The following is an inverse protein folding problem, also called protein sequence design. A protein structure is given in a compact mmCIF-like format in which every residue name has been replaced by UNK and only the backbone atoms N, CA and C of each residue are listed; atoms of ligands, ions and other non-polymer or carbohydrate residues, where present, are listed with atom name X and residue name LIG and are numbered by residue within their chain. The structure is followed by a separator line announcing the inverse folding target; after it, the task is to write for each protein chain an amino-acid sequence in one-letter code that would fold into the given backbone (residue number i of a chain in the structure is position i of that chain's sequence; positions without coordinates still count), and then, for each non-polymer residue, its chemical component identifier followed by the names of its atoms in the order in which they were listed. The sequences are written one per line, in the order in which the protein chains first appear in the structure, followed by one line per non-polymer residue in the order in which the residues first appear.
data_IF_749076501713
#
_entry.id   IF_749076501713
#
_cell.length_a   1.000
_cell.length_b   1.000
_cell.length_c   1.000
_cell.angle_alpha   90.00
_cell.angle_beta   90.00
_cell.angle_gamma   90.00
#
_symmetry.space_group_name_H-M   'P 1'
#
loop_
_entity.id
_entity.type
_entity.pdbx_description
1 polymer ?
#
# COMPACT_ATOMS: atom_id res chain seq x y z
N UNK A 1 8.11 18.57 -2.38
CA UNK A 1 9.18 18.06 -1.53
C UNK A 1 8.47 18.51 0.22
N UNK A 2 7.72 19.58 0.14
CA UNK A 2 7.26 19.75 1.70
C UNK A 2 6.26 18.92 2.21
N UNK A 3 5.65 18.38 0.95
CA UNK A 3 4.32 17.43 1.07
C UNK A 3 4.74 15.90 1.37
N UNK A 4 6.26 15.60 0.98
CA UNK A 4 6.70 14.23 1.45
C UNK A 4 6.42 13.32 -0.45
N UNK A 5 6.31 14.17 -1.03
CA UNK A 5 6.13 13.74 -2.73
C UNK A 5 7.51 14.07 -3.35
N UNK A 6 7.51 13.28 -4.29
CA UNK A 6 8.56 13.59 -5.25
C UNK A 6 8.51 13.28 -6.73
N UNK A 7 8.12 14.30 -7.46
CA UNK A 7 7.61 13.99 -9.12
C UNK A 7 9.26 14.19 -9.88
N UNK A 8 9.69 12.76 -10.91
CA UNK A 8 10.27 13.24 -11.62
C UNK A 8 10.70 14.10 -12.35
N UNK A 9 9.54 14.05 -13.27
CA UNK A 9 9.97 14.49 -14.64
C UNK A 9 8.67 15.38 -14.64
N UNK A 10 8.48 16.39 -15.72
CA UNK A 10 7.20 16.82 -16.11
C UNK A 10 6.50 16.07 -16.88
N UNK A 11 6.79 14.91 -17.60
CA UNK A 11 6.05 14.07 -18.05
C UNK A 11 5.77 13.54 -17.38
N UNK A 12 5.53 12.94 -16.06
CA UNK A 12 5.06 12.05 -15.03
C UNK A 12 3.95 13.31 -14.20
N UNK A 13 4.54 14.20 -14.04
CA UNK A 13 3.21 15.54 -13.53
C UNK A 13 2.01 15.46 -14.60
N UNK A 14 2.13 15.44 -15.97
CA UNK A 14 1.01 15.76 -16.98
C UNK A 14 0.28 14.38 -17.31
N UNK A 15 0.78 12.97 -17.24
CA UNK A 15 0.31 12.14 -17.46
C UNK A 15 -0.17 11.32 -15.39
N UNK A 16 0.07 11.92 -14.50
CA UNK A 16 -0.58 11.66 -13.28
C UNK A 16 -1.93 12.58 -13.34
N UNK A 17 -2.03 14.18 -14.01
CA UNK A 17 -3.19 14.35 -14.30
C UNK A 17 -4.39 14.08 -15.21
N UNK A 18 -3.92 12.39 -16.05
CA UNK A 18 -4.88 11.55 -16.71
C UNK A 18 -5.23 10.51 -16.25
N UNK A 19 -4.96 10.25 -14.74
CA UNK A 19 -4.78 8.86 -14.23
C UNK A 19 -6.58 8.78 -14.03
N UNK A 20 -6.72 8.03 -14.22
CA UNK A 20 -8.29 6.96 -13.91
C UNK A 20 -8.63 5.29 -13.64
N UNK A 21 -7.75 4.56 -13.48
CA UNK A 21 -7.18 4.01 -12.64
C UNK A 21 -5.81 3.28 -11.68
N UNK A 22 -6.31 2.91 -10.30
CA UNK A 22 -5.02 3.32 -9.58
C UNK A 22 -4.95 1.36 -9.37
N UNK A 23 -4.21 1.14 -9.44
CA UNK A 23 -3.53 -0.12 -9.21
C UNK A 23 -2.47 -0.32 -7.75
N UNK A 24 -3.25 -1.05 -6.27
CA UNK A 24 -2.58 -0.89 -5.15
C UNK A 24 -2.02 -2.37 -5.19
N UNK A 25 -0.73 -2.36 -5.05
CA UNK A 25 -0.25 -3.57 -4.17
C UNK A 25 -0.76 -3.78 -2.80
N UNK A 26 -0.66 -4.81 -2.31
CA UNK A 26 -1.43 -5.46 -0.71
C UNK A 26 -0.08 -5.00 0.15
N UNK A 27 1.03 -5.86 -0.20
CA UNK A 27 2.23 -6.06 0.87
C UNK A 27 2.47 -4.68 1.10
N UNK A 28 2.73 -3.88 1.93
CA UNK A 28 3.92 -2.35 2.35
C UNK A 28 3.02 -1.70 1.31
N UNK A 29 1.71 -1.60 1.04
CA UNK A 29 0.83 -0.54 0.13
C UNK A 29 -0.10 -0.39 0.87
N UNK A 30 -0.82 -0.86 1.13
CA UNK A 30 -2.24 -0.77 1.73
C UNK A 30 -2.42 -1.72 3.07
N UNK A 31 -1.21 -2.55 3.65
CA UNK A 31 -1.04 -3.06 4.38
C UNK A 31 0.76 -2.33 5.07
N UNK A 32 0.97 -2.49 6.26
CA UNK A 32 2.16 -2.03 6.57
C UNK A 32 3.75 -2.55 5.99
N UNK A 33 3.28 -3.83 5.12
CA UNK A 33 4.23 -5.14 5.09
C UNK A 33 5.18 -5.62 6.19
N UNK A 34 4.44 -5.60 7.15
CA UNK A 34 5.05 -6.18 8.68
C UNK A 34 4.18 -6.68 9.07
N UNK A 35 4.21 -8.43 9.00
CA UNK A 35 3.14 -9.45 9.47
C UNK A 35 3.27 -9.20 11.24
N UNK A 36 2.37 -9.09 11.86
CA UNK A 36 2.49 -8.92 13.50
C UNK A 36 1.33 -9.83 13.97
N UNK A 37 1.65 -10.14 15.45
CA UNK A 37 0.79 -11.49 16.16
C UNK A 37 -0.34 -10.29 16.38
N UNK A 38 -1.46 -11.29 15.65
CA UNK A 38 -3.00 -10.47 16.11
C UNK A 38 -4.40 -10.77 17.26
N UNK A 39 -3.75 -12.83 17.23
CA UNK A 39 -4.80 -13.47 18.18
C UNK A 39 -3.92 -14.47 18.65
N UNK A 40 -4.36 -14.44 20.34
CA UNK A 40 -3.49 -16.16 20.86
C UNK A 40 -4.42 -16.28 21.23
N UNK A 41 -5.35 -18.07 21.03
CA UNK A 41 -6.42 -18.55 21.18
C UNK A 41 -6.16 -19.86 22.18
N UNK A 42 -5.55 -19.91 23.08
CA UNK A 42 -5.47 -21.07 23.92
C UNK A 42 -6.82 -22.39 24.09
N UNK A 43 -6.12 -23.15 23.94
CA UNK A 43 -6.80 -24.43 23.96
C UNK A 43 -6.45 -25.64 25.55
N UNK A 44 -7.89 -26.15 25.77
CA UNK A 44 -7.40 -27.30 26.55
C UNK A 44 -7.06 -26.62 27.86
N UNK A 45 -5.72 -26.97 28.70
CA UNK A 45 -5.14 -27.18 29.76
C UNK A 45 -4.75 -25.44 29.76
N UNK A 46 -4.56 -25.16 28.75
CA UNK A 46 -3.89 -23.98 27.99
C UNK A 46 -4.85 -22.71 28.14
N UNK A 47 -6.14 -22.97 28.27
CA UNK A 47 -7.12 -21.52 28.47
C UNK A 47 -6.39 -20.43 28.87
N UNK A 48 -6.39 -20.55 30.59
CA UNK A 48 -6.61 -19.74 31.19
C UNK A 48 -4.81 -19.11 31.43
N UNK A 49 -3.96 -19.26 30.57
CA UNK A 49 -2.23 -19.20 30.19
C UNK A 49 -1.96 -18.82 28.47
N UNK A 50 -2.29 -17.72 28.19
CA UNK A 50 -2.50 -17.04 26.80
C UNK A 50 -1.06 -16.70 26.95
N UNK A 51 -0.41 -15.95 27.93
CA UNK A 51 1.33 -15.20 28.02
C UNK A 51 2.11 -16.56 27.88
N UNK A 52 2.04 -17.90 28.74
CA UNK A 52 2.95 -18.95 28.57
C UNK A 52 2.68 -19.91 27.03
N UNK A 53 1.34 -20.01 26.45
CA UNK A 53 1.32 -20.31 25.12
C UNK A 53 1.75 -19.74 24.27
N UNK A 54 1.78 -18.35 24.08
CA UNK A 54 2.77 -17.79 23.31
C UNK A 54 3.98 -17.52 23.90
N UNK A 55 4.39 -17.67 24.94
CA UNK A 55 6.08 -17.54 25.28
C UNK A 55 7.11 -18.68 24.87
N UNK A 56 6.07 -19.60 24.86
CA UNK A 56 6.17 -21.46 24.33
C UNK A 56 6.51 -21.73 22.59
N UNK A 57 5.18 -20.87 22.40
CA UNK A 57 5.50 -21.22 21.14
C UNK A 57 6.09 -20.00 19.80
N UNK A 58 6.22 -18.42 20.48
CA UNK A 58 7.65 -17.81 20.19
C UNK A 58 8.90 -18.33 20.68
N UNK A 59 9.33 -19.44 21.63
CA UNK A 59 10.55 -19.81 22.08
C UNK A 59 10.76 -20.60 20.94
N UNK A 60 10.07 -21.77 20.27
CA UNK A 60 10.15 -22.46 19.28
C UNK A 60 10.32 -21.98 18.27
N UNK A 61 9.69 -20.40 17.61
CA UNK A 61 9.90 -19.84 16.52
C UNK A 61 11.26 -18.98 15.85
N UNK A 62 11.57 -19.03 17.16
CA UNK A 62 13.25 -17.92 17.18
C UNK A 62 13.85 -18.33 16.63
N UNK A 63 14.44 -19.44 15.87
CA UNK A 63 15.23 -19.51 15.16
C UNK A 63 14.73 -19.74 13.74
N UNK A 64 13.54 -19.55 13.60
CA UNK A 64 12.91 -19.45 12.60
C UNK A 64 13.10 -18.36 11.60
N UNK A 65 13.61 -18.42 10.30
CA UNK A 65 13.87 -17.36 9.07
C UNK A 65 12.56 -17.11 8.64
N UNK A 66 11.41 -17.29 8.94
CA UNK A 66 10.02 -17.40 8.41
C UNK A 66 9.55 -15.66 8.93
N UNK A 67 9.15 -14.57 7.90
CA UNK A 67 8.17 -14.06 8.45
C UNK A 67 7.20 -13.64 9.17
N UNK A 68 6.31 -14.34 9.58
CA UNK A 68 5.16 -15.39 10.56
C UNK A 68 6.12 -15.78 11.79
N UNK A 69 6.82 -16.33 11.90
CA UNK A 69 7.69 -16.68 12.62
C UNK A 69 8.42 -15.46 13.88
N UNK A 70 8.99 -14.40 12.70
CA UNK A 70 9.70 -12.77 13.42
C UNK A 70 8.48 -12.19 14.28
N UNK A 71 7.29 -12.63 13.77
CA UNK A 71 5.72 -11.36 13.99
C UNK A 71 5.37 -12.00 15.33
N UNK A 72 5.30 -13.77 15.55
CA UNK A 72 4.93 -14.33 16.97
C UNK A 72 5.81 -14.00 17.96
N UNK A 73 7.31 -14.25 17.53
CA UNK A 73 8.23 -13.40 18.51
C UNK A 73 8.39 -12.08 18.66
N UNK A 74 8.31 -11.03 18.27
CA UNK A 74 7.69 -9.81 17.90
C UNK A 74 7.01 -9.56 19.06
N UNK A 75 5.49 -9.81 18.86
CA UNK A 75 4.45 -10.13 19.89
C UNK A 75 4.58 -10.54 21.43
N UNK A 76 5.57 -11.53 21.34
CA UNK A 76 5.76 -11.88 23.12
C UNK A 76 6.96 -11.16 23.56
N UNK A 77 7.78 -10.37 22.58
CA UNK A 77 9.11 -9.80 23.27
C UNK A 77 8.01 -7.85 24.08
N UNK A 78 6.87 -7.46 22.96
CA UNK A 78 6.00 -6.38 22.83
C UNK A 78 5.69 -6.74 24.37
N UNK A 79 5.32 -7.92 24.76
CA UNK A 79 4.10 -8.57 25.93
C UNK A 79 5.69 -8.81 27.03
N UNK A 80 6.62 -8.17 26.83
CA UNK A 80 7.77 -8.65 27.82
C UNK A 80 8.02 -10.00 28.22
N UNK A 81 7.74 -10.91 27.62
CA UNK A 81 7.64 -12.45 27.73
C UNK A 81 9.17 -12.71 27.65
N UNK A 82 9.66 -13.80 28.46
CA UNK A 82 10.57 -14.45 28.62
C UNK A 82 11.12 -15.72 27.82
N UNK A 83 11.64 -15.36 26.79
CA UNK A 83 11.47 -16.66 25.62
C UNK A 83 12.98 -17.52 26.57
N UNK A 84 11.98 -19.16 26.39
CA UNK A 84 13.06 -20.28 26.33
C UNK A 84 14.02 -20.36 25.25
N UNK A 85 15.26 -20.94 25.48
CA UNK A 85 16.16 -21.63 24.24
C UNK A 85 15.16 -22.46 23.78
N UNK A 86 15.43 -22.73 22.66
CA UNK A 86 14.87 -24.23 21.33
C UNK A 86 15.88 -25.08 21.14
N UNK A 87 15.93 -26.12 21.53
CA UNK A 87 16.72 -27.03 20.99
C UNK A 87 16.36 -28.16 20.23
N UNK A 88 17.22 -28.44 18.96
CA UNK A 88 16.48 -29.81 18.40
C UNK A 88 15.74 -29.34 17.32
N UNK A 89 15.22 -27.71 16.53
CA UNK A 89 14.52 -26.97 15.63
C UNK A 89 14.32 -27.77 14.73
N UNK A 90 13.67 -27.79 13.92
CA UNK A 90 13.39 -28.34 12.53
C UNK A 90 12.17 -27.52 11.67
N UNK A 91 12.64 -26.63 10.40
CA UNK A 91 11.39 -26.31 9.72
C UNK A 91 10.81 -27.51 8.80
N UNK A 92 9.85 -27.26 8.54
CA UNK A 92 9.06 -28.52 8.11
C UNK A 92 8.54 -27.62 6.31
N UNK A 93 9.41 -27.55 5.53
CA UNK A 93 8.64 -26.20 4.18
C UNK A 93 7.31 -27.00 4.20
N UNK A 94 6.92 -25.31 4.17
CA UNK A 94 5.11 -25.49 3.59
C UNK A 94 4.21 -25.67 5.21
N UNK A 95 4.92 -25.69 6.15
CA UNK A 95 3.59 -26.90 6.85
C UNK A 95 3.80 -26.22 8.25
N UNK A 96 5.27 -26.03 8.61
CA UNK A 96 5.55 -25.19 9.94
C UNK A 96 6.99 -25.49 10.95
N UNK A 97 7.12 -25.31 12.20
CA UNK A 97 7.74 -25.89 12.65
C UNK A 97 7.93 -27.04 14.09
N UNK A 98 8.91 -27.77 14.47
CA UNK A 98 9.05 -28.59 15.79
C UNK A 98 10.56 -27.81 16.10
N UNK A 99 9.98 -27.84 17.60
CA UNK A 99 11.54 -27.60 18.36
C UNK A 99 10.99 -28.35 19.95
N UNK A 100 12.11 -28.32 20.17
CA UNK A 100 11.95 -28.84 22.51
C UNK A 100 12.08 -27.34 23.04
N UNK A 101 11.56 -27.01 23.57
CA UNK A 101 11.48 -25.52 24.54
C UNK A 101 11.91 -25.85 26.11
N UNK A 102 12.76 -25.82 26.59
CA UNK A 102 12.81 -26.59 28.37
C UNK A 102 12.74 -28.16 28.20
N UNK A 103 11.40 -29.08 28.64
CA UNK A 103 11.05 -30.05 28.32
C UNK A 103 9.83 -29.99 27.40
N UNK A 104 9.39 -29.50 26.82
CA UNK A 104 8.04 -29.45 26.12
C UNK A 104 8.68 -29.78 24.73
N UNK A 105 8.01 -30.75 23.93
CA UNK A 105 7.95 -30.59 23.00
C UNK A 105 7.12 -29.90 22.03
N UNK A 106 7.46 -29.16 21.14
CA UNK A 106 6.42 -28.07 20.66
C UNK A 106 6.32 -27.70 19.28
N UNK A 107 4.87 -28.17 18.44
CA UNK A 107 4.86 -27.89 17.14
C UNK A 107 4.05 -27.01 17.10
N UNK A 108 4.49 -25.73 15.82
CA UNK A 108 3.51 -24.95 15.37
C UNK A 108 3.91 -24.72 13.81
N UNK A 109 2.34 -24.59 13.17
CA UNK A 109 2.53 -24.70 11.72
C UNK A 109 0.58 -25.04 11.89
N UNK A 110 0.84 -25.09 9.94
CA UNK A 110 -0.92 -25.74 9.50
C UNK A 110 -1.38 -27.22 9.90
N UNK A 111 -2.31 -27.35 9.45
CA UNK A 111 -3.38 -28.59 9.75
C UNK A 111 -2.36 -29.73 8.86
N UNK A 112 -1.99 -29.45 8.55
CA UNK A 112 -1.06 -30.54 7.89
C UNK A 112 0.24 -31.15 8.50
N UNK A 113 0.85 -30.30 9.15
CA UNK A 113 1.95 -30.38 10.24
C UNK A 113 1.04 -31.06 11.37
N UNK A 114 0.34 -30.79 11.97
CA UNK A 114 -0.68 -31.36 13.10
C UNK A 114 -0.79 -32.40 12.72
N UNK A 115 -1.51 -33.05 11.58
CA UNK A 115 -1.75 -34.49 11.22
C UNK A 115 -0.75 -35.34 11.10
N UNK A 116 0.23 -34.59 10.63
CA UNK A 116 1.78 -35.53 10.01
C UNK A 116 1.93 -36.12 11.67
N UNK A 117 1.82 -35.29 12.56
CA UNK A 117 2.55 -35.42 14.14
C UNK A 117 1.53 -36.31 14.70
N UNK A 118 0.02 -36.89 14.16
CA UNK A 118 -0.79 -37.52 14.98
C UNK A 118 -0.79 -36.51 16.45
N UNK A 119 -1.28 -35.22 16.64
CA UNK A 119 -1.58 -34.81 17.23
C UNK A 119 -2.67 -34.44 17.60
N UNK A 120 -2.81 -35.17 19.31
CA UNK A 120 -4.25 -35.45 20.08
C UNK A 120 -4.85 -34.11 20.07
N UNK A 121 -6.58 -34.22 20.25
CA UNK A 121 -7.30 -33.33 20.72
C UNK A 121 -6.72 -33.34 21.89
N UNK A 122 -7.19 -31.56 22.63
CA UNK A 122 -7.09 -31.44 23.63
C UNK A 122 -8.21 -32.33 24.85
N UNK A 123 -7.24 -32.80 25.64
CA UNK A 123 -7.77 -33.92 26.65
C UNK A 123 -9.11 -33.04 27.72
N UNK A 124 -8.48 -31.35 28.08
CA UNK A 124 -9.85 -30.92 28.90
C UNK A 124 -10.39 -29.73 27.90
N UNK A 125 -11.67 -29.22 28.10
CA UNK A 125 -12.13 -28.81 27.57
C UNK A 125 -13.52 -29.41 26.60
N UNK A 126 -14.24 -28.54 26.38
CA UNK A 126 -15.51 -29.45 25.24
C UNK A 126 -15.17 -28.77 23.60
N UNK A 127 -13.71 -28.05 23.29
CA UNK A 127 -13.56 -28.30 22.06
C UNK A 127 -13.52 -29.43 21.60
N UNK A 128 -14.38 -29.21 20.04
CA UNK A 128 -14.10 -30.64 19.06
C UNK A 128 -12.87 -29.37 17.90
N UNK A 129 -13.03 -30.76 16.97
CA UNK A 129 -12.34 -30.74 15.86
C UNK A 129 -13.36 -29.41 14.86
N UNK A 130 -14.53 -29.44 14.68
CA UNK A 130 -15.27 -28.43 14.29
C UNK A 130 -15.45 -27.03 14.57
N UNK A 131 -15.57 -27.10 16.10
CA UNK A 131 -14.71 -25.69 16.65
C UNK A 131 -13.56 -24.89 16.22
N UNK A 132 -12.41 -26.17 15.94
CA UNK A 132 -11.10 -25.17 15.45
C UNK A 132 -10.72 -24.94 14.38
N UNK A 133 -11.80 -26.03 13.07
CA UNK A 133 -11.76 -25.29 11.85
C UNK A 133 -12.41 -24.37 11.73
N UNK A 134 -13.63 -24.03 12.48
CA UNK A 134 -14.47 -22.68 12.42
C UNK A 134 -13.70 -21.77 12.20
N UNK A 135 -13.33 -21.73 13.84
CA UNK A 135 -12.54 -20.52 14.06
C UNK A 135 -10.82 -20.15 13.15
N UNK A 136 -10.55 -21.18 12.67
CA UNK A 136 -9.38 -20.92 11.80
C UNK A 136 -10.18 -20.28 10.59
N UNK A 137 -11.12 -20.71 10.24
CA UNK A 137 -11.90 -20.12 8.81
C UNK A 137 -12.11 -18.20 9.15
N UNK A 138 -12.92 -18.36 9.94
CA UNK A 138 -13.12 -17.19 11.02
C UNK A 138 -12.00 -16.19 10.65
N UNK A 139 -10.71 -16.45 11.35
CA UNK A 139 -9.55 -15.64 11.57
C UNK A 139 -9.22 -15.82 10.04
N UNK A 140 -9.23 -16.96 9.35
CA UNK A 140 -8.42 -16.18 7.58
C UNK A 140 -9.27 -15.63 6.75
N UNK A 141 -11.45 -15.67 7.31
CA UNK A 141 -11.79 -14.87 6.34
C UNK A 141 -11.77 -13.18 6.96
N UNK A 142 -11.20 -12.89 8.13
CA UNK A 142 -10.52 -11.54 8.87
C UNK A 142 -9.00 -11.32 7.84
N UNK A 143 -8.72 -12.15 7.32
CA UNK A 143 -7.19 -12.16 6.28
C UNK A 143 -6.52 -11.99 7.18
N UNK A 144 -6.36 -12.81 8.32
CA UNK A 144 -5.42 -13.30 9.15
C UNK A 144 -4.59 -14.67 8.69
N UNK A 145 -3.65 -14.75 8.99
CA UNK A 145 -3.27 -16.65 8.56
C UNK A 145 -3.13 -17.18 10.29
N UNK A 146 -3.97 -17.96 10.57
CA UNK A 146 -3.89 -18.77 11.66
C UNK A 146 -2.99 -20.02 11.36
N UNK A 147 -2.47 -20.33 12.58
CA UNK A 147 -1.52 -21.27 13.04
C UNK A 147 -1.82 -22.17 14.40
N UNK A 148 -1.54 -23.49 14.05
CA UNK A 148 -1.54 -24.38 15.12
C UNK A 148 -1.11 -24.59 16.19
N UNK A 149 -0.65 -24.21 16.95
CA UNK A 149 0.27 -24.57 18.48
C UNK A 149 0.10 -26.16 19.09
N UNK A 150 0.97 -27.29 19.02
CA UNK A 150 1.05 -28.32 19.92
C UNK A 150 1.57 -28.61 20.60
N UNK A 151 1.67 -28.83 22.06
CA UNK A 151 2.84 -29.02 23.48
C UNK A 151 2.75 -30.48 23.50
N UNK A 152 3.37 -31.58 23.85
CA UNK A 152 3.71 -32.56 23.83
C UNK A 152 2.87 -33.48 23.28
N UNK A 153 1.91 -33.14 22.03
CA UNK A 153 1.95 -33.97 21.04
C UNK A 153 0.06 -33.95 21.50
N UNK A 154 -0.22 -32.86 22.38
CA UNK A 154 -1.54 -32.17 22.47
C UNK A 154 -1.73 -30.60 21.95
N UNK A 155 -2.98 -30.75 21.24
CA UNK A 155 -3.10 -29.05 20.64
C UNK A 155 -3.32 -28.30 22.05
N UNK A 156 -2.81 -26.90 21.91
CA UNK A 156 -2.71 -26.07 22.72
C UNK A 156 -3.60 -25.17 23.05
N UNK A 157 -3.17 -24.74 21.21
CA UNK A 157 -4.33 -23.48 20.81
C UNK A 157 -3.70 -22.95 19.29
N UNK A 158 -4.27 -22.05 18.94
CA UNK A 158 -3.97 -21.23 17.34
C UNK A 158 -3.02 -20.00 17.97
N UNK A 159 -2.57 -19.40 17.16
CA UNK A 159 -1.98 -18.50 16.81
C UNK A 159 -1.80 -17.68 15.27
N UNK A 160 -2.47 -16.62 15.73
CA UNK A 160 -2.53 -15.40 13.89
C UNK A 160 -1.95 -14.86 13.78
N UNK A 161 -1.26 -14.33 12.65
CA UNK A 161 -0.71 -13.28 12.41
C UNK A 161 -1.55 -12.83 11.29
N UNK A 162 -1.25 -11.34 11.19
CA UNK A 162 -1.34 -10.47 9.56
C UNK A 162 -0.74 -9.29 9.27
N UNK A 163 -0.64 -9.31 8.37
CA UNK A 163 -0.08 -8.06 7.91
C UNK A 163 -1.32 -6.82 7.72
N UNK A 164 -0.95 -5.81 8.85
CA UNK A 164 -2.22 -4.92 9.31
C UNK A 164 -2.09 -3.75 8.38
N UNK A 165 -3.16 -3.38 7.78
CA UNK A 165 -4.03 -2.72 7.21
C UNK A 165 -3.48 -0.93 7.59
N UNK A 166 -2.54 -0.15 7.51
CA UNK A 166 -2.46 1.21 7.56
C UNK A 166 -3.36 2.17 7.85
N UNK A 167 -3.28 2.98 8.83
CA UNK A 167 -4.72 3.83 9.46
C UNK A 167 -4.83 4.76 8.33
N UNK A 168 -4.18 5.13 7.48
CA UNK A 168 -4.67 5.76 6.69
C UNK A 168 -5.19 5.49 5.14
N UNK A 169 -4.86 3.76 4.99
CA UNK A 169 -5.19 2.71 3.51
C UNK A 169 -6.93 3.09 3.35
N UNK A 170 -8.02 3.25 4.42
CA UNK A 170 -8.95 3.09 3.62
C UNK A 170 -9.89 4.80 3.37
N UNK A 171 -8.89 5.78 4.03
CA UNK A 171 -9.14 7.08 3.36
C UNK A 171 -8.92 7.53 2.49
N UNK A 172 -7.52 7.09 2.12
CA UNK A 172 -6.71 7.38 0.99
C UNK A 172 -7.66 6.75 -0.02
N UNK A 173 -8.28 5.52 -0.15
CA UNK A 173 -9.00 4.71 -0.92
C UNK A 173 -10.40 5.50 -0.98
N UNK A 174 -11.03 5.85 -0.48
CA UNK A 174 -12.52 6.58 -0.03
C UNK A 174 -12.16 7.66 -0.87
N UNK A 175 -11.48 8.77 -0.79
CA UNK A 175 -10.57 9.66 -1.60
C UNK A 175 -10.99 9.47 -2.76
N UNK A 176 -9.46 8.57 -3.14
CA UNK A 176 -9.24 8.34 -4.62
C UNK A 176 -10.58 7.64 -5.99
N UNK A 177 -11.46 6.74 -4.97
CA UNK A 177 -12.66 6.80 -5.76
C UNK A 177 -13.89 7.92 -5.66
N UNK A 178 -14.26 8.96 -4.78
CA UNK A 178 -14.77 10.42 -4.73
C UNK A 178 -14.22 10.91 -6.20
N UNK A 179 -13.12 11.11 -6.47
CA UNK A 179 -12.06 11.66 -7.18
C UNK A 179 -12.60 10.83 -8.49
N UNK A 180 -13.55 9.58 -8.88
CA UNK A 180 -13.61 8.85 -10.07
C UNK A 180 -12.62 8.32 -10.49
N UNK A 181 -11.74 7.66 -10.05
CA UNK A 181 -10.61 6.66 -10.09
C UNK A 181 -11.02 5.48 -9.78
N UNK A 182 -10.82 4.71 -10.72
CA UNK A 182 -10.85 2.86 -10.02
C UNK A 182 -9.82 2.68 -9.70
N UNK A 183 -10.09 1.75 -8.35
CA UNK A 183 -9.04 1.76 -7.30
C UNK A 183 -9.14 0.31 -8.07
N UNK A 184 -8.18 -0.87 -7.76
CA UNK A 184 -7.86 -1.97 -8.03
C UNK A 184 -6.85 -2.48 -6.82
N UNK A 185 -7.02 -3.72 -6.04
CA UNK A 185 -5.70 -4.11 -5.82
C UNK A 185 -5.40 -5.63 -6.15
N UNK A 186 -3.92 -5.38 -6.16
CA UNK A 186 -3.36 -6.55 -6.85
C UNK A 186 -2.56 -7.18 -5.61
N UNK A 187 -2.41 -8.60 -6.12
CA UNK A 187 -2.09 -9.48 -4.78
C UNK A 187 -1.45 -10.81 -5.29
N UNK A 188 -0.40 -11.37 -4.35
CA UNK A 188 -0.36 -12.44 -4.58
C UNK A 188 -1.22 -13.47 -3.44
N UNK A 189 -1.71 -13.08 -2.91
CA UNK A 189 -2.42 -13.44 -1.89
C UNK A 189 -3.31 -14.60 -2.54
N UNK A 190 -4.11 -15.64 -1.86
CA UNK A 190 -5.08 -16.45 -2.44
C UNK A 190 -6.31 -15.40 -2.13
N UNK A 191 -7.92 -15.75 -2.78
CA UNK A 191 -9.02 -15.48 -2.88
C UNK A 191 -9.55 -14.43 -1.49
N UNK A 192 -9.60 -15.88 -0.76
CA UNK A 192 -10.23 -15.43 0.49
C UNK A 192 -9.62 -13.78 1.46
N UNK A 193 -8.31 -14.30 1.70
CA UNK A 193 -7.57 -13.02 2.53
C UNK A 193 -7.42 -11.85 1.31
N UNK A 194 -7.60 -11.84 0.13
CA UNK A 194 -7.60 -10.66 -0.53
C UNK A 194 -8.79 -9.97 -0.49
N UNK A 195 -9.68 -10.81 -0.46
CA UNK A 195 -10.97 -10.50 -0.67
C UNK A 195 -11.02 -9.54 0.53
N UNK A 196 -11.20 -10.21 2.06
CA UNK A 196 -10.94 -9.96 3.40
C UNK A 196 -9.92 -8.47 3.28
N UNK A 197 -8.80 -8.15 2.93
CA UNK A 197 -8.29 -7.31 3.30
C UNK A 197 -9.24 -6.11 2.02
N UNK A 198 -9.32 -6.06 1.00
CA UNK A 198 -10.33 -5.68 0.41
C UNK A 198 -11.33 -4.77 1.36
N UNK A 199 -12.27 -5.62 1.12
CA UNK A 199 -13.33 -5.65 2.15
C UNK A 199 -13.05 -4.13 3.10
N UNK A 200 -11.99 -4.53 4.27
CA UNK A 200 -11.65 -3.47 5.30
C UNK A 200 -11.57 -2.36 4.66
N UNK A 201 -11.05 -2.07 3.23
CA UNK A 201 -10.37 -1.14 2.78
C UNK A 201 -11.60 -0.15 1.54
N UNK A 202 -12.44 -0.93 1.75
CA UNK A 202 -12.99 -0.93 0.79
C UNK A 202 -13.44 -0.81 -0.78
N UNK A 203 -12.13 -1.43 -1.04
CA UNK A 203 -11.84 -1.78 -2.49
C UNK A 203 -12.39 -2.90 -3.16
N UNK A 204 -13.16 -2.75 -4.42
CA UNK A 204 -14.21 -3.89 -5.10
C UNK A 204 -13.63 -4.52 -6.34
N UNK A 205 -12.42 -4.16 -6.68
CA UNK A 205 -12.00 -4.59 -7.94
C UNK A 205 -10.75 -5.60 -7.07
N UNK A 206 -10.23 -6.84 -7.26
CA UNK A 206 -9.38 -7.72 -6.44
C UNK A 206 -8.76 -8.43 -7.57
N UNK A 207 -7.17 -8.51 -8.16
CA UNK A 207 -6.87 -9.49 -8.34
C UNK A 207 -5.98 -10.15 -7.71
N UNK A 208 -6.22 -11.23 -7.41
CA UNK A 208 -5.78 -12.08 -6.03
C UNK A 208 -4.84 -13.76 -7.12
N UNK A 209 -3.68 -13.85 -5.87
CA UNK A 209 -3.07 -14.87 -6.72
C UNK A 209 -2.03 -14.85 -7.55
N UNK A 210 -1.63 -13.80 -7.95
CA UNK A 210 -0.59 -13.39 -8.99
C UNK A 210 0.48 -12.91 -8.33
N UNK A 211 1.28 -14.08 -9.26
CA UNK A 211 3.40 -13.95 -9.10
C UNK A 211 3.61 -12.50 -9.69
N UNK A 212 4.98 -12.32 -8.76
CA UNK A 212 5.30 -11.37 -8.87
C UNK A 212 5.81 -10.73 -10.38
N UNK A 213 6.28 -12.11 -11.31
CA UNK A 213 6.44 -11.58 -12.53
C UNK A 213 5.26 -11.50 -13.56
N UNK A 214 4.30 -12.05 -13.21
CA UNK A 214 2.54 -11.59 -13.87
C UNK A 214 2.29 -10.35 -13.52
N UNK A 215 2.49 -9.60 -12.56
CA UNK A 215 2.09 -8.46 -11.86
C UNK A 215 1.96 -7.18 -12.91
N UNK A 216 3.10 -7.32 -13.74
CA UNK A 216 3.34 -6.14 -14.92
C UNK A 216 2.48 -6.71 -15.94
N UNK A 217 2.02 -7.71 -16.46
CA UNK A 217 1.16 -8.14 -17.51
C UNK A 217 -0.54 -7.77 -16.93
N UNK A 218 -0.87 -7.81 -15.41
CA UNK A 218 -1.96 -7.55 -15.38
C UNK A 218 -2.50 -5.78 -15.25
N UNK A 219 -1.34 -5.16 -15.41
CA UNK A 219 -1.36 -3.37 -15.23
C UNK A 219 -1.34 -3.59 -17.51
N UNK A 220 -0.71 -4.44 -17.76
CA UNK A 220 -0.91 -4.04 -19.14
C UNK A 220 -2.50 -4.94 -19.99
N UNK A 221 -2.97 -5.84 -19.48
CA UNK A 221 -4.78 -5.82 -19.33
C UNK A 221 -5.58 -4.56 -19.45
N UNK A 222 -5.26 -3.93 -18.15
CA UNK A 222 -6.18 -2.91 -17.55
C UNK A 222 -5.65 -1.76 -18.51
N UNK A 223 -4.69 -1.29 -18.74
CA UNK A 223 -3.81 -0.42 -20.18
C UNK A 223 -4.64 -0.89 -21.69
N UNK A 224 -4.84 -1.64 -21.87
CA UNK A 224 -5.63 -2.40 -22.88
C UNK A 224 -7.35 -2.59 -22.93
N UNK A 225 -7.53 -1.57 -21.70
CA UNK A 225 -9.24 -1.44 -21.51
C UNK A 225 -9.24 0.05 -21.53
N UNK A 226 -8.10 0.60 -21.98
CA UNK A 226 -7.99 1.85 -22.17
C UNK A 226 -7.99 3.05 -20.74
N UNK A 227 -7.70 1.92 -19.89
CA UNK A 227 -7.05 2.72 -18.70
C UNK A 227 -5.87 3.35 -18.43
N UNK A 228 -5.36 4.66 -18.13
CA UNK A 228 -4.27 5.33 -18.03
C UNK A 228 -4.01 4.70 -16.16
N UNK A 229 -3.50 4.11 -15.88
CA UNK A 229 -3.01 2.93 -14.90
C UNK A 229 -1.71 3.73 -14.14
N UNK A 230 -1.90 3.95 -12.95
CA UNK A 230 -0.84 4.14 -12.06
C UNK A 230 -0.84 2.77 -11.22
N UNK A 231 0.23 2.83 -11.33
CA UNK A 231 0.85 1.79 -10.26
C UNK A 231 1.36 1.90 -8.96
N UNK A 232 1.20 1.51 -7.78
CA UNK A 232 1.75 1.87 -6.39
C UNK A 232 2.40 0.67 -5.67
N UNK A 233 3.06 0.31 -5.17
CA UNK A 233 3.91 -0.11 -4.68
C UNK A 233 5.68 0.00 -3.71
N UNK A 234 5.40 -0.98 -2.73
CA UNK A 234 7.26 -0.99 -1.85
C UNK A 234 8.21 -1.37 -3.06
N UNK A 235 8.11 -1.65 -4.16
CA UNK A 235 9.04 -1.49 -4.99
C UNK A 235 10.29 -2.81 -5.31
N UNK A 236 10.33 -3.64 -4.28
CA UNK A 236 11.48 -4.57 -4.61
C UNK A 236 10.66 -6.23 -5.38
N UNK A 237 9.20 -6.04 -5.68
CA UNK A 237 8.52 -7.49 -5.87
C UNK A 237 7.84 -6.80 -6.97
N UNK A 238 7.48 -4.94 -6.93
CA UNK A 238 6.79 -4.55 -7.92
C UNK A 238 7.34 -3.38 -9.09
N UNK A 239 9.09 -3.76 -9.21
CA UNK A 239 9.60 -3.01 -10.41
C UNK A 239 9.24 -2.92 -11.92
N UNK A 240 8.70 -4.31 -11.55
CA UNK A 240 8.61 -4.71 -13.21
C UNK A 240 7.12 -3.73 -13.30
N UNK A 241 5.94 -4.11 -12.56
CA UNK A 241 4.67 -3.51 -12.54
C UNK A 241 4.80 -2.28 -12.81
N UNK A 242 5.97 -1.28 -11.74
CA UNK A 242 5.87 0.26 -11.74
C UNK A 242 6.03 0.82 -13.02
N UNK A 243 6.81 0.19 -13.36
CA UNK A 243 8.19 0.45 -15.08
C UNK A 243 6.65 0.30 -16.09
N UNK A 244 5.84 -0.50 -15.82
CA UNK A 244 4.75 -0.98 -16.76
C UNK A 244 3.73 0.20 -16.85
N UNK A 245 3.15 0.58 -15.65
CA UNK A 245 2.60 1.45 -15.48
C UNK A 245 2.68 2.93 -16.41
N UNK A 246 1.22 3.51 -16.86
CA UNK A 246 1.74 4.82 -17.09
C UNK A 246 2.58 5.96 -16.04
N UNK A 247 2.56 5.84 -15.04
CA UNK A 247 3.34 6.22 -13.60
C UNK A 247 2.85 5.07 -12.67
N UNK A 248 4.11 4.52 -12.33
CA UNK A 248 4.96 4.36 -10.87
C UNK A 248 4.83 4.91 -9.94
N UNK A 249 4.09 4.48 -8.90
CA UNK A 249 4.33 5.10 -7.67
C UNK A 249 5.31 4.54 -6.71
N UNK A 250 6.27 4.30 -5.88
CA UNK A 250 7.08 3.80 -5.06
C UNK A 250 6.74 4.61 -3.44
N UNK A 251 6.19 3.88 -2.78
CA UNK A 251 6.18 4.13 -1.42
C UNK A 251 7.25 3.80 -0.21
N UNK A 252 7.02 4.74 0.58
CA UNK A 252 7.77 4.98 1.89
C UNK A 252 9.34 4.57 1.21
N UNK A 253 10.04 4.71 2.28
CA UNK A 253 11.62 4.64 2.25
C UNK A 253 12.45 3.01 1.40
N UNK A 254 11.41 2.89 0.34
CA UNK A 254 11.48 2.31 -0.33
C UNK A 254 13.27 1.72 -0.76
N UNK A 255 13.58 0.69 -1.03
CA UNK A 255 14.92 0.24 -1.68
C UNK A 255 15.33 0.86 -2.58
N UNK A 256 16.23 1.43 -3.06
CA UNK A 256 17.07 1.94 -4.02
C UNK A 256 16.41 1.87 -5.39
N UNK A 257 16.07 0.54 -5.77
CA UNK A 257 15.63 -0.52 -7.17
C UNK A 257 14.20 0.52 -6.95
N UNK A 258 12.93 0.54 -5.88
CA UNK A 258 12.02 0.96 -6.24
C UNK A 258 11.94 2.21 -6.45
N UNK A 259 12.69 3.23 -5.86
CA UNK A 259 13.03 4.78 -6.03
C UNK A 259 13.37 4.70 -7.66
N UNK A 260 14.59 3.93 -8.03
CA UNK A 260 14.47 4.20 -9.25
C UNK A 260 13.86 3.77 -10.41
N UNK A 261 12.92 2.65 -10.29
CA UNK A 261 11.82 2.48 -11.08
C UNK A 261 10.13 3.16 -11.19
N UNK A 262 10.88 3.95 -10.30
CA UNK A 262 9.33 5.02 -9.67
C UNK A 262 8.87 6.25 -10.24
N UNK A 263 8.39 6.54 -10.81
CA UNK A 263 8.42 8.38 -11.83
C UNK A 263 7.92 8.98 -10.66
N UNK A 264 7.05 8.72 -9.79
CA UNK A 264 6.89 9.35 -8.40
C UNK A 264 7.11 8.91 -7.28
N UNK A 265 7.60 9.50 -6.07
CA UNK A 265 8.10 8.70 -4.45
C UNK A 265 7.27 9.65 -3.42
N UNK A 266 6.60 8.82 -2.87
CA UNK A 266 5.62 9.27 -1.75
C UNK A 266 6.61 8.44 -0.57
N UNK A 267 7.63 9.67 0.15
CA UNK A 267 8.48 9.80 1.45
C UNK A 267 8.04 9.42 2.56
N UNK A 268 6.70 9.38 2.84
CA UNK A 268 6.23 9.61 3.94
C UNK A 268 5.77 8.15 4.57
N UNK A 269 5.95 7.26 3.78
CA UNK A 269 5.27 5.87 3.47
C UNK A 269 3.36 5.63 3.23
N UNK A 270 2.97 6.85 3.80
CA UNK A 270 1.33 6.92 3.48
C UNK A 270 1.11 7.08 2.25
N UNK A 271 -0.29 5.97 2.18
CA UNK A 271 -1.28 6.21 0.76
C UNK A 271 -2.06 7.44 1.25
N UNK A 272 -2.20 8.19 1.42
CA UNK A 272 -3.06 9.79 1.17
C UNK A 272 -1.72 10.52 0.46
N UNK A 273 -0.63 10.44 0.80
CA UNK A 273 0.46 11.12 -0.41
C UNK A 273 0.30 10.69 -1.89
N UNK A 274 -0.55 9.64 -1.95
CA UNK A 274 -0.93 9.38 -3.87
C UNK A 274 -1.69 10.48 -3.77
N UNK A 275 -3.27 10.65 -3.04
CA UNK A 275 -3.90 11.71 -3.14
C UNK A 275 -3.50 12.97 -3.31
N UNK A 276 -2.31 13.39 -2.42
CA UNK A 276 -1.83 14.98 -2.73
C UNK A 276 -1.33 14.68 -3.78
N UNK A 277 -0.75 13.75 -4.23
CA UNK A 277 0.02 14.02 -5.50
C UNK A 277 -0.69 13.86 -6.67
N UNK A 278 -2.13 13.21 -6.95
CA UNK A 278 -3.27 14.01 -8.13
C UNK A 278 -3.47 15.06 -7.80
N UNK A 279 -3.87 15.66 -6.54
CA UNK A 279 -4.51 16.74 -6.49
C UNK A 279 -3.54 17.98 -6.54
N UNK A 280 -2.20 17.94 -6.60
CA UNK A 280 -1.34 19.08 -6.37
C UNK A 280 -1.22 18.84 -8.22
N UNK A 281 -1.00 17.47 -8.34
CA UNK A 281 -0.63 17.55 -9.91
C UNK A 281 -2.18 18.35 -10.76
N UNK A 282 -3.20 17.95 -10.28
CA UNK A 282 -4.60 18.96 -11.13
C UNK A 282 -4.68 20.02 -10.80
N UNK A 283 -4.14 21.07 -9.36
CA UNK A 283 -3.97 22.50 -9.47
C UNK A 283 -2.83 22.70 -10.66
N UNK A 284 -1.81 22.14 -10.58
CA UNK A 284 -0.82 22.64 -11.43
C UNK A 284 -1.28 22.56 -12.53
N UNK A 285 -1.92 21.24 -13.19
CA UNK A 285 -2.28 21.21 -14.47
C UNK A 285 -3.05 22.74 -14.90
N UNK A 286 -4.16 22.58 -14.02
CA UNK A 286 -4.88 24.11 -14.03
C UNK A 286 -4.49 25.38 -14.28
N UNK A 287 -2.76 25.71 -13.45
CA UNK A 287 -2.48 26.77 -13.55
C UNK A 287 -1.38 27.17 -14.54
N UNK A 288 -0.78 25.99 -15.16
CA UNK A 288 -0.01 26.16 -16.16
C UNK A 288 -1.50 26.78 -17.86
N UNK A 289 -2.54 25.65 -17.70
CA UNK A 289 -3.62 26.30 -18.86
C UNK A 289 -4.10 27.87 -18.41
N UNK A 290 -4.05 28.41 -17.11
CA UNK A 290 -4.07 29.18 -17.22
C UNK A 290 -3.32 30.40 -17.91
N UNK A 291 -2.03 30.03 -17.37
CA UNK A 291 -1.14 31.21 -17.42
C UNK A 291 -0.54 30.80 -19.13
N UNK A 292 -0.96 30.02 -19.57
CA UNK A 292 -0.88 29.79 -21.28
C UNK A 292 -2.05 30.22 -21.96
N UNK A 293 -3.36 30.50 -21.08
CA UNK A 293 -3.98 31.38 -22.02
C UNK A 293 -4.00 32.63 -21.56
N UNK A 294 -3.52 32.90 -20.42
CA UNK A 294 -3.07 34.46 -20.21
C UNK A 294 -2.24 35.06 -21.40
N UNK A 295 -0.92 34.13 -21.45
CA UNK A 295 0.30 34.71 -22.57
C UNK A 295 -0.64 34.49 -24.01
N UNK A 296 -1.02 33.60 -24.29
CA UNK A 296 -1.86 33.65 -25.79
C UNK A 296 -2.91 34.72 -26.12
N UNK A 297 -3.61 35.23 -24.64
CA UNK A 297 -4.42 35.94 -24.88
C UNK A 297 -3.68 37.43 -25.02
N UNK A 298 -2.92 37.75 -24.20
CA UNK A 298 -2.14 39.09 -24.39
C UNK A 298 -1.29 38.70 -25.47
N UNK A 299 -0.56 38.34 -26.23
CA UNK A 299 0.05 38.01 -27.71
C UNK A 299 -1.14 38.26 -28.59
N UNK A 300 -2.22 37.54 -28.59
CA UNK A 300 -3.14 37.58 -29.67
C UNK A 300 -4.15 39.25 -29.69
N UNK A 301 -4.32 39.98 -28.79
CA UNK A 301 -4.65 41.08 -28.70
C UNK A 301 -3.77 41.86 -29.04
N UNK A 302 -2.51 42.01 -28.86
CA UNK A 302 -1.20 42.60 -28.54
C UNK A 302 -1.07 43.16 -30.15
N UNK A 303 -0.83 41.44 -30.59
CA UNK A 303 -0.75 41.42 -32.12
C UNK A 303 -1.68 42.22 -33.21
N UNK A 304 -3.12 42.24 -32.79
CA UNK A 304 -4.29 42.72 -33.29
C UNK A 304 -4.18 44.04 -33.52
N UNK A 305 -4.02 44.42 -32.17
CA UNK A 305 -3.90 45.73 -32.06
C UNK A 305 -1.90 46.70 -32.52
N UNK A 306 -1.54 46.16 -33.09
CA UNK A 306 0.12 45.98 -33.62
C UNK A 306 -0.25 46.67 -34.93
N UNK A 307 -1.18 45.77 -35.29
CA UNK A 307 -1.55 45.36 -36.46
C UNK A 307 -2.42 46.54 -37.06
N UNK A 308 -3.26 47.53 -36.24
CA UNK A 308 -4.20 48.87 -36.93
C UNK A 308 -5.32 48.50 -36.51
N UNK A 309 -6.14 47.29 -35.85
CA UNK A 309 -7.52 47.39 -35.91
C UNK A 309 -8.60 48.07 -35.19
N UNK A 310 -6.90 49.00 -34.64
CA UNK A 310 -8.18 50.08 -33.78
C UNK A 310 -7.92 51.29 -34.54
N UNK A 311 -6.77 51.46 -35.51
CA UNK A 311 -6.71 52.74 -35.98
C UNK A 311 -7.93 53.22 -36.70
N UNK A 312 -8.59 52.55 -37.81
CA UNK A 312 -9.76 53.18 -38.22
C UNK A 312 -10.87 53.69 -37.08
N UNK A 313 -11.10 53.26 -36.03
CA UNK A 313 -11.92 53.83 -34.44
C UNK A 313 -11.20 54.85 -34.38
N UNK A 314 -9.77 55.02 -33.56
CA UNK A 314 -9.30 55.89 -32.96
C UNK A 314 -8.16 56.77 -33.71
N UNK A 315 -7.56 56.50 -34.81
CA UNK A 315 -6.84 57.04 -34.81
C UNK A 315 -5.21 56.88 -34.26
N UNK A 316 -5.10 55.83 -33.37
CA UNK A 316 -4.14 55.11 -32.58
C UNK A 316 -3.02 53.74 -33.51
N UNK A 317 -1.80 53.97 -33.12
CA UNK A 317 -1.24 53.08 -33.33
C UNK A 317 -0.55 52.64 -32.49
N UNK A 318 0.07 51.49 -31.73
CA UNK A 318 0.39 50.94 -30.90
C UNK A 318 2.17 51.40 -30.59
N UNK A 319 2.05 52.46 -29.56
CA UNK A 319 3.21 53.25 -29.14
C UNK A 319 3.99 51.80 -28.31
N UNK A 320 5.62 51.92 -28.97
CA UNK A 320 6.44 50.79 -28.34
C UNK A 320 6.74 50.90 -26.80
N UNK A 321 6.62 51.91 -26.27
CA UNK A 321 6.42 52.26 -24.45
C UNK A 321 5.10 51.36 -23.89
N UNK A 322 4.27 51.61 -24.73
CA UNK A 322 2.78 50.62 -23.79
C UNK A 322 3.06 48.67 -24.54
N UNK A 323 3.37 48.74 -25.50
CA UNK A 323 3.70 47.24 -26.28
C UNK A 323 4.80 46.70 -24.79
N UNK A 324 5.71 47.03 -24.42
CA UNK A 324 6.87 46.95 -23.43
C UNK A 324 6.58 46.84 -22.30
N UNK A 325 5.64 47.91 -21.88
CA UNK A 325 4.75 47.54 -20.81
C UNK A 325 3.82 46.99 -20.65
N UNK A 326 2.53 45.94 -21.56
CA UNK A 326 1.85 45.08 -21.67
C UNK A 326 2.95 44.06 -21.49
N UNK A 327 3.88 43.62 -21.98
CA UNK A 327 4.22 42.52 -21.91
C UNK A 327 4.87 42.16 -21.02
N UNK A 328 5.64 42.87 -19.84
CA UNK A 328 5.97 43.21 -18.23
C UNK A 328 4.79 42.64 -17.41
N UNK A 329 3.82 43.54 -17.93
CA UNK A 329 2.42 43.00 -17.16
C UNK A 329 2.02 41.63 -17.18
N UNK A 330 2.22 41.12 -18.16
CA UNK A 330 1.93 39.84 -18.91
C UNK A 330 2.74 38.85 -17.51
N UNK A 331 4.26 39.24 -17.58
CA UNK A 331 4.64 38.50 -17.55
C UNK A 331 4.86 38.14 -15.63
N UNK A 332 4.38 39.61 -15.19
CA UNK A 332 3.90 39.61 -13.92
C UNK A 332 2.83 38.61 -13.33
N UNK A 333 1.77 39.02 -14.20
CA UNK A 333 0.43 37.70 -14.54
C UNK A 333 0.66 36.04 -14.02
N UNK A 334 1.80 35.98 -14.92
CA UNK A 334 1.86 34.44 -14.78
C UNK A 334 2.81 34.18 -14.04
N UNK A 335 4.06 34.95 -13.16
CA UNK A 335 4.22 34.65 -11.94
C UNK A 335 3.82 35.00 -10.85
N UNK A 336 2.94 35.91 -11.00
CA UNK A 336 1.87 35.68 -9.63
C UNK A 336 1.04 34.52 -9.63
N UNK A 337 0.31 34.14 -10.43
CA UNK A 337 -0.53 33.36 -10.57
C UNK A 337 0.49 31.99 -10.40
N UNK A 338 1.12 31.81 -11.07
CA UNK A 338 2.50 30.64 -10.74
C UNK A 338 2.93 30.32 -8.95
N UNK A 339 2.96 31.65 -8.44
CA UNK A 339 3.20 31.55 -7.22
C UNK A 339 2.03 31.34 -5.99
N UNK A 340 1.03 31.43 -6.50
CA UNK A 340 -0.42 30.88 -6.04
C UNK A 340 -0.26 29.29 -5.48
N UNK A 341 0.73 28.49 -6.21
CA UNK A 341 1.09 27.28 -5.98
C UNK A 341 1.33 26.86 -4.56
N UNK A 342 2.02 27.88 -4.12
CA UNK A 342 2.91 27.57 -2.87
C UNK A 342 1.95 27.28 -1.84
N UNK A 343 0.49 28.26 -1.85
CA UNK A 343 -0.41 28.46 -0.72
C UNK A 343 -1.41 27.27 -0.93
N UNK A 344 -1.01 26.22 -1.86
CA UNK A 344 -1.77 24.97 -2.04
C UNK A 344 -1.78 24.13 -0.80
N UNK A 345 -2.58 23.65 -0.42
CA UNK A 345 -3.32 23.08 0.77
C UNK A 345 -4.14 21.79 0.71
N UNK A 346 -3.16 20.63 0.24
CA UNK A 346 -4.03 19.22 -0.18
C UNK A 346 -5.37 19.15 0.94
N UNK A 347 -5.31 19.48 2.09
CA UNK A 347 -5.73 19.04 2.94
C UNK A 347 -7.72 19.91 3.27
N UNK A 348 -7.27 20.65 1.80
CA UNK A 348 -8.76 21.42 2.17
C UNK A 348 -9.07 21.49 0.31
N UNK A 349 -8.22 20.76 -0.54
CA UNK A 349 -8.56 20.44 -1.71
C UNK A 349 -9.89 19.92 -2.38
#
# INVERSE_FOLDING_TARGET
AQMGVLIRSAEALETCGKINAVVLDKTGTITAGKPSLTDVLPLGKWREMPDDLLAITASAERDSEHPLAAAIVAGAQEKHLTLGEATQFRAISGRGVTAHVASHSIAVGNTDLIDDLDVAMPSVGNEDLDDIIETMERLSAEGKTPMLAAVDGELAGIVAVADTVKPDSQQAIAALKSHGVNVVMLTGDNETTAHAVANQVGVSNVIAGVRPENKADEIAKLQAQGYTVAMVGDGINDAPALARANVGFAIGTGTDVAIQSADVTLMNGSLMGLVHALDLTHATMRNIAQNLGFALGYNSIGISIAAGVLYPFTGMMLNPMIAGAAMAFSSLCVVTNASRLRLFDPDKA
#
